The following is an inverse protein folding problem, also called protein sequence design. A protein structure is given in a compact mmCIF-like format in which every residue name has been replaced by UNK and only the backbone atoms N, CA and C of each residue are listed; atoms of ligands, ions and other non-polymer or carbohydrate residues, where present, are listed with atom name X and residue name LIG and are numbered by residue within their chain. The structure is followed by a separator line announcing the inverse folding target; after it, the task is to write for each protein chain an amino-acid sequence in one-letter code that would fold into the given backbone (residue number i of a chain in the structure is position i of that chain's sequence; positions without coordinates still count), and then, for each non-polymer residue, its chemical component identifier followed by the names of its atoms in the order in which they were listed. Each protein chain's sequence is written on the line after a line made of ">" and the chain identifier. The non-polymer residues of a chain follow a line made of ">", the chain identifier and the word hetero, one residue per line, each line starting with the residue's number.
data_IF_762831729676
#
_entry.id   IF_762831729676
#
_cell.length_a   1.000
_cell.length_b   1.000
_cell.length_c   1.000
_cell.angle_alpha   90.00
_cell.angle_beta   90.00
_cell.angle_gamma   90.00
#
_symmetry.space_group_name_H-M   'P 1'
#
loop_
_entity.id
_entity.type
_entity.pdbx_description
1 polymer ?
#
# COMPACT_ATOMS: atom_id res chain seq x y z
N UNK A 1 42.32 12.49 21.01
CA UNK A 1 41.26 13.50 20.93
C UNK A 1 40.47 12.40 20.07
N UNK A 2 39.19 11.86 20.54
CA UNK A 2 38.14 11.15 19.71
C UNK A 2 37.23 11.77 18.42
N UNK A 3 37.89 12.19 17.35
CA UNK A 3 36.99 13.09 16.38
C UNK A 3 36.14 11.90 16.37
N UNK A 4 34.52 12.99 16.57
CA UNK A 4 33.40 12.16 16.66
C UNK A 4 33.30 12.33 15.16
N UNK A 5 32.85 11.09 14.17
CA UNK A 5 32.43 11.02 13.33
C UNK A 5 31.19 11.84 12.91
N UNK A 6 30.64 12.83 12.71
CA UNK A 6 30.00 13.14 12.13
C UNK A 6 28.71 12.63 10.77
N UNK A 7 28.14 11.83 11.43
CA UNK A 7 27.43 11.25 10.32
C UNK A 7 26.20 11.81 9.64
N UNK A 8 26.34 12.73 9.44
CA UNK A 8 25.81 13.80 8.62
C UNK A 8 25.19 12.95 7.19
N UNK A 9 24.72 11.72 7.09
CA UNK A 9 24.48 11.35 5.70
C UNK A 9 22.95 11.28 5.72
N UNK A 10 23.13 12.64 4.87
CA UNK A 10 21.56 12.92 4.39
C UNK A 10 20.53 12.44 4.41
N UNK A 11 19.46 12.34 5.71
CA UNK A 11 18.62 11.42 5.31
C UNK A 11 17.52 11.26 4.85
N UNK A 12 17.69 10.51 3.75
CA UNK A 12 16.33 10.11 2.51
C UNK A 12 15.11 10.43 3.10
N UNK A 13 14.44 12.00 2.65
CA UNK A 13 13.70 12.12 3.55
C UNK A 13 12.78 11.13 2.97
N UNK A 14 12.11 10.54 1.87
CA UNK A 14 11.66 9.71 1.50
C UNK A 14 11.45 8.68 2.34
N UNK A 15 12.20 8.10 3.09
CA UNK A 15 12.47 6.59 3.86
C UNK A 15 12.11 7.31 4.73
N UNK A 16 12.66 8.69 5.41
CA UNK A 16 11.97 8.51 6.82
C UNK A 16 10.62 8.78 6.82
N UNK A 17 9.79 9.77 5.75
CA UNK A 17 8.87 9.39 5.33
C UNK A 17 7.60 8.18 5.81
N UNK A 18 7.91 6.82 5.08
CA UNK A 18 7.93 5.98 4.48
C UNK A 18 7.84 4.92 6.30
N UNK A 19 8.75 5.29 6.57
CA UNK A 19 8.97 5.02 8.14
C UNK A 19 8.73 5.39 9.78
N UNK A 20 7.75 6.29 9.20
CA UNK A 20 7.41 7.56 10.16
C UNK A 20 6.11 6.80 10.74
N UNK A 21 5.80 7.08 11.93
CA UNK A 21 5.34 6.71 13.33
C UNK A 21 3.70 6.87 12.79
N UNK A 22 3.36 7.55 11.96
CA UNK A 22 2.17 8.13 11.40
C UNK A 22 1.41 7.32 10.55
N UNK A 23 2.46 6.76 9.73
CA UNK A 23 2.24 5.54 8.48
C UNK A 23 2.41 4.44 8.51
N UNK A 24 3.14 3.88 10.13
CA UNK A 24 2.81 3.18 11.21
C UNK A 24 1.08 2.86 11.53
N UNK A 25 0.70 3.95 11.94
CA UNK A 25 -0.85 3.94 13.28
C UNK A 25 -1.46 3.60 11.61
N UNK A 26 -1.59 4.63 10.66
CA UNK A 26 -2.58 4.22 9.57
C UNK A 26 -2.62 2.41 8.93
N UNK A 27 -1.31 1.92 9.13
CA UNK A 27 -1.57 0.80 8.55
C UNK A 27 -1.90 -0.16 9.41
N UNK A 28 -1.84 -0.06 10.73
CA UNK A 28 -2.67 -1.03 12.08
C UNK A 28 -4.79 -0.36 11.63
N UNK A 29 -4.43 0.90 11.60
CA UNK A 29 -6.02 1.17 11.68
C UNK A 29 -6.92 0.73 10.18
N UNK A 30 -6.15 0.44 9.32
CA UNK A 30 -6.84 -0.02 7.67
C UNK A 30 -7.84 -0.69 7.92
N UNK A 31 -7.50 -1.78 8.72
CA UNK A 31 -8.25 -3.17 8.72
C UNK A 31 -9.53 -3.23 9.49
N UNK A 32 -9.29 -2.09 10.42
CA UNK A 32 -10.55 -1.92 10.78
C UNK A 32 -11.35 -0.75 10.39
N UNK A 33 -11.26 0.08 9.32
CA UNK A 33 -11.60 1.05 8.60
C UNK A 33 -12.14 0.15 7.10
N UNK A 34 -11.43 -0.16 6.93
CA UNK A 34 -12.24 -1.44 5.44
C UNK A 34 -13.35 -2.47 5.97
N UNK A 35 -13.00 -2.45 7.54
CA UNK A 35 -14.58 -3.57 7.61
C UNK A 35 -15.72 -2.42 7.94
N UNK A 36 -15.73 -1.40 7.94
CA UNK A 36 -16.71 -0.64 8.01
C UNK A 36 -17.72 -0.85 6.76
N UNK A 37 -16.89 -1.16 5.38
CA UNK A 37 -17.30 -1.16 4.33
C UNK A 37 -18.12 -2.36 4.06
N UNK A 38 -19.06 -2.89 3.37
CA UNK A 38 -19.34 -4.26 2.88
C UNK A 38 -18.80 -4.33 1.56
N UNK A 39 -18.75 -5.94 1.28
CA UNK A 39 -17.93 -6.88 0.19
C UNK A 39 -18.05 -5.92 -1.16
N UNK A 40 -19.14 -5.26 -1.37
CA UNK A 40 -19.33 -4.38 -2.48
C UNK A 40 -18.79 -3.39 -2.74
N UNK A 41 -18.43 -2.32 -1.44
CA UNK A 41 -17.78 -1.15 -1.31
C UNK A 41 -16.60 -1.40 -1.27
N UNK A 42 -16.18 -2.58 -0.11
CA UNK A 42 -14.49 -2.84 -0.09
C UNK A 42 -14.33 -2.95 -2.04
N UNK A 43 -14.54 -3.79 -2.63
CA UNK A 43 -14.45 -3.57 -4.03
C UNK A 43 -14.21 -2.55 -4.89
N UNK A 44 -15.38 -1.68 -4.54
CA UNK A 44 -15.27 -0.18 -4.98
C UNK A 44 -14.10 0.81 -4.38
N UNK A 45 -13.60 0.48 -3.40
CA UNK A 45 -12.44 0.86 -2.80
C UNK A 45 -11.27 0.51 -3.72
N UNK A 46 -11.18 -0.81 -4.22
CA UNK A 46 -10.04 -0.96 -4.85
C UNK A 46 -9.88 -0.64 -6.38
N UNK A 47 -11.00 -0.36 -6.99
CA UNK A 47 -11.19 -0.34 -8.59
C UNK A 47 -10.87 1.46 -8.10
N UNK A 48 -11.13 2.19 -7.11
CA UNK A 48 -11.15 3.54 -7.25
C UNK A 48 -9.73 3.76 -6.75
N UNK A 49 -9.32 2.59 -6.05
CA UNK A 49 -7.33 2.73 -5.55
C UNK A 49 -6.73 2.55 -7.07
N UNK A 50 -7.08 1.22 -7.64
CA UNK A 50 -6.36 1.06 -8.95
C UNK A 50 -6.41 2.15 -10.15
N UNK A 51 -7.93 2.86 -10.42
CA UNK A 51 -7.86 3.76 -11.43
C UNK A 51 -6.97 5.37 -10.24
N UNK A 52 -6.66 5.95 -9.21
CA UNK A 52 -5.47 6.90 -9.01
C UNK A 52 -4.20 6.20 -9.44
N UNK A 53 -3.92 5.15 -9.12
CA UNK A 53 -2.67 4.50 -10.11
C UNK A 53 -2.33 4.15 -10.91
N UNK A 54 -3.19 3.93 -12.10
CA UNK A 54 -2.98 4.21 -13.34
C UNK A 54 -2.84 5.93 -13.70
N UNK A 55 -3.55 6.70 -13.01
CA UNK A 55 -2.93 8.15 -13.00
C UNK A 55 -3.89 8.76 -14.44
N UNK A 56 -5.00 8.15 -14.99
CA UNK A 56 -5.38 8.56 -16.52
C UNK A 56 -6.67 8.95 -16.55
N UNK A 57 -7.14 9.21 -14.86
CA UNK A 57 -8.64 9.50 -14.87
C UNK A 57 -8.33 10.83 -13.51
N UNK A 58 -9.52 11.49 -13.84
CA UNK A 58 -9.42 12.47 -13.00
C UNK A 58 -10.85 12.23 -11.77
N UNK A 59 -10.12 13.47 -11.21
CA UNK A 59 -11.11 12.74 -9.34
C UNK A 59 -12.62 12.95 -9.64
N UNK A 60 -13.18 13.89 -10.67
CA UNK A 60 -14.48 13.85 -11.02
C UNK A 60 -14.86 12.58 -11.54
N UNK A 61 -13.90 12.20 -12.33
CA UNK A 61 -14.77 10.96 -13.10
C UNK A 61 -14.51 9.94 -11.97
N UNK A 62 -13.55 9.40 -11.31
CA UNK A 62 -13.79 8.38 -10.32
C UNK A 62 -15.40 8.79 -9.45
N UNK A 63 -15.26 9.88 -9.14
CA UNK A 63 -16.51 9.78 -8.32
C UNK A 63 -18.11 9.83 -8.98
N UNK A 64 -18.15 10.10 -10.02
CA UNK A 64 -19.12 9.46 -11.08
C UNK A 64 -19.31 8.30 -11.29
N UNK A 65 -17.54 7.28 -11.89
CA UNK A 65 -18.13 6.12 -11.92
C UNK A 65 -18.59 5.33 -10.05
N UNK A 66 -17.91 5.94 -9.31
CA UNK A 66 -18.60 4.98 -8.08
C UNK A 66 -19.86 5.09 -7.64
N UNK A 67 -20.42 6.28 -8.17
CA UNK A 67 -21.78 7.11 -7.59
C UNK A 67 -22.43 6.03 -8.52
N UNK A 68 -22.33 6.16 -10.10
CA UNK A 68 -22.59 5.05 -11.10
C UNK A 68 -22.61 3.23 -10.91
N UNK A 69 -22.08 2.96 -9.97
CA UNK A 69 -21.76 1.43 -9.83
C UNK A 69 -22.61 1.38 -8.66
N UNK A 70 -23.14 2.25 -7.74
CA UNK A 70 -23.87 1.76 -6.34
C UNK A 70 -25.00 2.22 -6.84
N UNK A 71 -25.54 3.08 -7.70
CA UNK A 71 -26.93 2.87 -8.26
C UNK A 71 -27.35 1.57 -9.31
N UNK A 72 -26.38 1.27 -9.88
CA UNK A 72 -26.74 0.28 -10.83
C UNK A 72 -27.05 -1.27 -10.11
N UNK A 73 -28.08 -1.91 -10.49
CA UNK A 73 -27.89 -3.24 -9.54
C UNK A 73 -26.79 -4.08 -10.49
N UNK A 74 -26.05 -5.13 -9.38
CA UNK A 74 -25.24 -5.75 -9.58
C UNK A 74 -25.60 -6.48 -11.05
N UNK A 75 -24.74 -6.58 -12.54
CA UNK A 75 -24.72 -7.33 -13.26
C UNK A 75 -23.74 -8.13 -13.25
N UNK A 76 -23.83 -9.92 -12.40
CA UNK A 76 -22.85 -10.78 -11.70
C UNK A 76 -22.71 -11.38 -13.30
N UNK A 77 -21.48 -10.64 -14.05
CA UNK A 77 -21.41 -12.05 -15.39
C UNK A 77 -20.82 -13.25 -14.64
N UNK A 78 -21.97 -13.99 -15.18
CA UNK A 78 -21.20 -15.74 -14.70
C UNK A 78 -19.65 -16.26 -15.19
N UNK A 79 -19.39 -15.35 -16.31
CA UNK A 79 -18.05 -15.91 -16.77
C UNK A 79 -16.83 -15.23 -16.21
N UNK A 80 -17.49 -14.11 -15.19
CA UNK A 80 -15.72 -13.89 -14.54
C UNK A 80 -15.78 -14.76 -12.97
N UNK A 81 -14.10 -14.91 -13.30
CA UNK A 81 -13.53 -15.97 -12.11
C UNK A 81 -13.46 -15.36 -11.16
N UNK A 82 -13.91 -13.94 -10.86
CA UNK A 82 -14.44 -13.66 -9.16
C UNK A 82 -15.99 -13.54 -8.92
N UNK A 83 -16.78 -14.25 -9.99
CA UNK A 83 -18.14 -14.48 -9.96
C UNK A 83 -19.21 -14.80 -8.52
N UNK A 84 -17.99 -15.89 -8.15
CA UNK A 84 -18.34 -16.55 -6.39
C UNK A 84 -18.31 -15.33 -5.17
N UNK A 85 -17.05 -14.46 -5.37
CA UNK A 85 -17.23 -13.62 -4.45
C UNK A 85 -17.70 -12.62 -4.84
N UNK A 86 -18.49 -11.99 -5.86
CA UNK A 86 -19.44 -11.10 -5.65
C UNK A 86 -21.15 -11.89 -5.48
N UNK A 87 -21.05 -12.88 -5.71
CA UNK A 87 -21.98 -13.74 -5.01
C UNK A 87 -22.42 -13.51 -3.62
N UNK A 88 -21.06 -13.71 -2.98
CA UNK A 88 -20.84 -13.95 -1.78
C UNK A 88 -20.92 -12.45 -0.55
N UNK A 89 -20.58 -11.76 -1.43
CA UNK A 89 -20.39 -10.31 -0.83
C UNK A 89 -21.81 -9.46 -1.39
N UNK A 90 -22.75 -9.78 -2.37
CA UNK A 90 -23.66 -9.44 -2.13
C UNK A 90 -24.77 -9.91 -1.39
N UNK A 91 -24.93 -10.86 -1.28
CA UNK A 91 -25.62 -11.82 0.03
C UNK A 91 -25.27 -11.53 0.97
N UNK A 92 -23.81 -11.07 1.51
CA UNK A 92 -23.32 -10.58 2.72
C UNK A 92 -23.62 -9.02 3.23
N UNK A 93 -23.67 -8.07 2.23
CA UNK A 93 -24.15 -7.04 2.47
C UNK A 93 -25.09 -6.98 2.67
N UNK A 94 -26.43 -7.58 2.90
CA UNK A 94 -27.91 -7.32 2.59
C UNK A 94 -28.14 -7.16 4.46
N UNK A 95 -27.17 -7.95 5.27
CA UNK A 95 -27.20 -8.13 6.94
C UNK A 95 -27.43 -6.78 7.55
N UNK A 96 -26.65 -5.50 7.03
CA UNK A 96 -26.76 -4.45 7.83
C UNK A 96 -27.88 -3.55 7.36
N UNK A 97 -29.26 -4.05 8.18
CA UNK A 97 -30.51 -3.15 7.98
C UNK A 97 -30.22 -2.42 9.32
N UNK A 98 -29.23 -2.59 9.88
CA UNK A 98 -29.38 -1.15 11.62
C UNK A 98 -28.29 0.21 11.41
N UNK A 99 -27.20 -0.03 10.64
CA UNK A 99 -26.42 1.45 10.60
C UNK A 99 -26.69 2.64 9.76
N UNK A 100 -26.98 3.13 10.30
CA UNK A 100 -27.85 4.96 10.05
C UNK A 100 -27.73 5.03 8.44
N UNK A 101 -28.75 5.27 7.75
CA UNK A 101 -29.02 5.70 5.94
C UNK A 101 -27.88 6.88 5.94
N UNK A 102 -26.57 6.50 6.23
CA UNK A 102 -25.50 7.23 5.49
C UNK A 102 -26.14 7.77 4.14
N UNK A 103 -26.26 8.72 3.70
CA UNK A 103 -26.75 9.43 1.93
C UNK A 103 -25.49 8.57 1.10
N UNK A 104 -25.80 8.42 -0.24
CA UNK A 104 -25.35 7.62 -0.86
C UNK A 104 -24.28 8.42 -1.34
N UNK A 105 -24.30 9.96 -1.47
CA UNK A 105 -22.95 10.79 -1.47
C UNK A 105 -22.37 10.77 -0.99
N UNK A 106 -22.83 10.72 0.51
CA UNK A 106 -21.65 10.46 1.75
C UNK A 106 -20.73 8.71 1.89
N UNK A 107 -21.72 8.50 1.16
CA UNK A 107 -21.33 6.96 0.96
C UNK A 107 -19.73 6.83 0.23
N UNK A 108 -20.09 7.64 -1.36
CA UNK A 108 -19.29 7.86 -2.33
C UNK A 108 -18.04 8.29 -1.72
N UNK A 109 -18.25 9.41 -0.72
CA UNK A 109 -17.24 10.35 -0.68
C UNK A 109 -15.87 9.85 0.39
N UNK A 110 -16.62 8.80 1.54
CA UNK A 110 -16.17 7.96 2.04
C UNK A 110 -15.59 6.54 1.45
N UNK A 111 -15.77 6.26 0.49
CA UNK A 111 -15.22 5.28 -0.64
C UNK A 111 -14.20 5.85 -1.14
N UNK A 112 -14.02 6.89 -1.31
CA UNK A 112 -12.81 8.08 -2.09
C UNK A 112 -11.54 8.34 -1.23
N UNK A 113 -12.37 8.51 -0.17
CA UNK A 113 -11.49 8.95 1.06
C UNK A 113 -10.48 7.56 1.22
N UNK A 114 -11.05 6.49 1.33
CA UNK A 114 -10.28 5.40 1.90
C UNK A 114 -9.19 5.14 0.71
N UNK A 115 -9.58 4.74 -0.67
CA UNK A 115 -9.09 4.40 -1.97
C UNK A 115 -7.78 5.47 -1.96
N UNK A 116 -7.88 6.87 -1.51
CA UNK A 116 -7.44 7.76 -1.19
C UNK A 116 -5.79 7.37 -0.68
N UNK A 117 -6.49 6.85 0.75
CA UNK A 117 -5.62 6.40 1.80
C UNK A 117 -4.73 4.99 1.41
N UNK A 118 -5.36 4.70 0.73
CA UNK A 118 -4.75 3.08 -0.02
C UNK A 118 -3.66 3.68 -0.92
N UNK A 119 -4.10 4.30 -1.82
CA UNK A 119 -2.71 4.97 -3.11
C UNK A 119 -1.88 5.56 -1.98
N UNK A 120 -2.11 6.73 -0.99
CA UNK A 120 -0.86 6.87 -0.42
C UNK A 120 0.47 6.02 0.04
N UNK A 121 -0.49 4.94 1.16
CA UNK A 121 0.33 3.81 1.57
C UNK A 121 0.93 3.44 0.20
N UNK A 122 -0.10 2.99 -0.66
CA UNK A 122 0.90 2.03 -1.72
C UNK A 122 2.05 3.04 -2.26
N UNK A 123 2.43 4.40 -2.42
CA UNK A 123 3.43 5.29 -2.85
C UNK A 123 4.35 5.50 -2.03
N UNK A 124 4.02 5.35 -0.91
CA UNK A 124 4.89 4.87 0.47
C UNK A 124 5.86 3.91 0.02
N UNK A 125 4.97 2.61 0.56
CA UNK A 125 5.36 1.36 0.12
C UNK A 125 6.38 0.97 -0.97
N UNK A 126 6.11 1.43 -1.91
CA UNK A 126 6.78 1.27 -3.39
C UNK A 126 7.32 2.78 -4.12
N UNK A 127 8.11 3.72 -2.91
CA UNK A 127 8.64 4.83 -4.04
C UNK A 127 9.03 3.84 -5.68
N UNK A 128 8.44 5.25 -6.55
CA UNK A 128 8.73 4.52 -7.56
C UNK A 128 9.95 4.09 -8.23
N UNK A 129 10.28 3.17 -8.17
CA UNK A 129 11.11 2.18 -9.34
C UNK A 129 13.08 2.78 -8.59
N UNK A 130 13.22 3.43 -7.61
CA UNK A 130 14.44 4.15 -7.40
C UNK A 130 15.48 3.47 -6.41
N UNK A 131 15.20 2.04 -5.71
CA UNK A 131 15.78 1.38 -4.50
C UNK A 131 15.80 -0.20 -4.97
N UNK A 132 15.55 -0.52 -6.44
CA UNK A 132 16.13 -2.05 -7.08
C UNK A 132 17.79 -1.82 -6.89
N UNK A 133 18.12 -1.94 -5.73
CA UNK A 133 19.55 -2.54 -5.33
C UNK A 133 20.24 -1.69 -4.27
N UNK A 134 19.46 -1.37 -3.06
CA UNK A 134 19.75 -1.11 -1.61
C UNK A 134 19.03 -1.55 -0.87
N UNK A 135 19.50 -2.98 -1.29
CA UNK A 135 19.50 -3.47 0.39
C UNK A 135 20.29 -3.29 1.30
N UNK A 136 20.74 -2.20 2.16
CA UNK A 136 21.34 -1.93 2.79
C UNK A 136 22.38 -2.72 3.85
N UNK A 137 23.22 -3.05 3.04
CA UNK A 137 24.50 -4.31 3.52
C UNK A 137 24.60 -3.20 5.26
N UNK A 138 23.92 -4.48 6.12
CA UNK A 138 24.33 -4.52 6.82
C UNK A 138 25.84 -5.15 7.64
N UNK A 139 26.20 -5.51 6.59
CA UNK A 139 27.91 -6.19 7.02
C UNK A 139 28.68 -4.89 6.11
N UNK A 140 29.99 -4.70 6.71
CA UNK A 140 30.88 -3.93 5.98
C UNK A 140 31.51 -4.84 4.96
N UNK A 141 32.20 -3.79 3.87
CA UNK A 141 32.55 -4.35 2.58
C UNK A 141 33.71 -4.92 3.07
N UNK A 142 34.72 -4.83 4.41
CA UNK A 142 35.50 -5.95 4.66
C UNK A 142 35.29 -6.73 5.11
N UNK A 143 33.41 -7.16 5.93
CA UNK A 143 33.56 -7.89 6.16
C UNK A 143 33.12 -9.08 5.68
N UNK A 144 32.51 -8.17 4.53
CA UNK A 144 31.99 -9.50 3.03
C UNK A 144 33.00 -10.30 2.51
N UNK A 145 34.24 -9.27 2.02
CA UNK A 145 35.58 -9.43 1.67
C UNK A 145 36.40 -10.89 2.46
N UNK A 146 35.95 -10.36 3.53
CA UNK A 146 36.31 -11.72 4.69
C UNK A 146 35.99 -12.93 4.79
N UNK A 147 34.45 -13.13 4.34
CA UNK A 147 33.50 -13.92 4.22
C UNK A 147 33.83 -14.54 2.98
N UNK A 148 33.97 -13.83 1.47
CA UNK A 148 34.53 -14.46 0.75
C UNK A 148 35.86 -15.05 0.34
N UNK A 149 36.97 -14.52 1.80
CA UNK A 149 37.94 -15.12 1.18
C UNK A 149 38.12 -16.34 2.28
N UNK A 150 37.25 -16.90 3.50
CA UNK A 150 37.06 -17.82 4.19
C UNK A 150 36.91 -18.93 2.98
N UNK A 151 35.53 -18.64 2.17
CA UNK A 151 34.93 -19.38 1.39
C UNK A 151 36.04 -19.85 -0.10
N UNK A 152 37.22 -18.86 -0.05
CA UNK A 152 38.09 -19.33 -1.35
C UNK A 152 39.72 -19.72 -0.42
N UNK A 153 39.53 -20.21 0.82
CA UNK A 153 40.75 -20.99 1.28
C UNK A 153 41.84 -19.96 1.24
N UNK A 154 41.48 -18.47 1.16
CA UNK A 154 42.82 -17.57 0.93
C UNK A 154 43.09 -17.19 2.13
N UNK A 155 44.18 -16.89 2.89
CA UNK A 155 44.70 -16.54 4.27
C UNK A 155 44.27 -15.14 4.63
N UNK A 156 43.82 -15.02 5.64
CA UNK A 156 43.36 -13.78 6.21
C UNK A 156 44.53 -12.89 6.14
N UNK A 157 45.69 -13.23 6.46
CA UNK A 157 46.59 -11.88 6.34
C UNK A 157 47.40 -11.76 4.78
N UNK A 158 46.61 -11.84 3.55
CA UNK A 158 46.64 -11.55 2.33
C UNK A 158 45.84 -10.67 2.25
N UNK A 159 44.88 -10.19 2.93
CA UNK A 159 44.04 -8.85 1.82
C UNK A 159 44.14 -7.55 2.44
N UNK A 160 44.20 -6.75 1.63
CA UNK A 160 44.30 -5.38 1.86
C UNK A 160 43.57 -5.09 2.74
N UNK A 161 44.49 -4.23 3.45
CA UNK A 161 43.39 -3.50 4.76
C UNK A 161 42.82 -2.15 4.45
#
# INVERSE_FOLDING_TARGET
>A
VKKKRDRDVKRDKEKELASSLMVACLKRLLPIGLNLFAGREQELVQHAKDMFLKGKVQEYDIFDYIKLTLTLPDKIDPSDVMSWQHYLYSKLGTKRESTQKVSPDELVEKIIDMAKVLYGLHMIDHPQGQMKGFVRSVVSMQRKRAVIACFRMTSLHSLPR
#
